data_IF_255935655050
#
_entry.id   IF_255935655050
#
_cell.length_a   1.000
_cell.length_b   1.000
_cell.length_c   1.000
_cell.angle_alpha   90.00
_cell.angle_beta   90.00
_cell.angle_gamma   90.00
#
_symmetry.space_group_name_H-M   'P 1'
#
loop_
_entity.id
_entity.type
_entity.pdbx_description
1 polymer ?
#
# COMPACT_ATOMS: atom_id res chain seq x y z
N UNK A 1 -13.01 -3.78 6.02
CA UNK A 1 -11.94 -2.62 7.08
C UNK A 1 -11.96 -3.13 8.54
N UNK A 2 -11.04 -3.72 9.03
CA UNK A 2 -10.94 -4.27 10.18
C UNK A 2 -11.50 -3.53 11.43
N UNK A 3 -12.03 -4.11 12.40
CA UNK A 3 -12.84 -3.46 14.01
C UNK A 3 -11.77 -3.72 14.65
N UNK A 4 -11.01 -3.09 15.00
CA UNK A 4 -9.86 -3.30 16.47
C UNK A 4 -10.49 -3.26 17.64
N UNK A 5 -12.06 -2.68 17.61
CA UNK A 5 -12.38 -2.69 19.13
C UNK A 5 -12.55 -3.83 19.41
N UNK A 6 -13.08 -5.25 18.56
CA UNK A 6 -13.12 -6.14 18.81
C UNK A 6 -12.17 -7.25 19.13
N UNK A 7 -11.57 -6.66 19.52
CA UNK A 7 -10.66 -7.34 19.92
C UNK A 7 -9.96 -7.50 21.21
N UNK A 8 -9.55 -8.64 21.81
CA UNK A 8 -9.73 -8.74 23.00
C UNK A 8 -8.08 -7.98 23.61
N UNK A 9 -7.83 -7.76 24.91
CA UNK A 9 -6.65 -7.37 25.32
C UNK A 9 -5.77 -8.89 25.13
N UNK A 10 -4.27 -8.39 24.62
CA UNK A 10 -3.87 -9.81 24.46
C UNK A 10 -2.39 -9.73 24.17
N UNK A 11 -1.86 -10.39 23.58
CA UNK A 11 -0.82 -10.14 22.79
C UNK A 11 -0.73 -10.47 21.42
N UNK A 12 -0.15 -9.70 20.65
CA UNK A 12 -0.30 -9.55 18.94
C UNK A 12 0.66 -9.54 18.06
N UNK A 13 0.59 -10.29 17.47
CA UNK A 13 2.06 -10.50 16.07
C UNK A 13 1.77 -9.62 15.48
N UNK A 14 1.73 -8.35 14.48
CA UNK A 14 2.21 -7.83 13.49
C UNK A 14 3.28 -7.82 12.52
N UNK A 15 2.60 -8.32 11.12
CA UNK A 15 3.93 -8.66 9.77
C UNK A 15 3.43 -7.63 9.38
N UNK A 16 4.43 -6.40 8.98
CA UNK A 16 4.55 -5.70 8.04
C UNK A 16 4.44 -4.10 8.43
N UNK A 17 6.10 -3.40 8.29
CA UNK A 17 6.37 -2.18 9.32
C UNK A 17 5.67 -0.94 8.39
N UNK A 18 4.57 -0.96 7.08
CA UNK A 18 4.47 0.41 6.92
C UNK A 18 3.28 0.93 7.42
N UNK A 19 2.48 1.83 7.08
CA UNK A 19 0.79 2.53 7.51
C UNK A 19 0.19 1.52 7.97
N UNK A 20 -0.02 0.46 7.22
CA UNK A 20 -1.28 -0.44 7.81
C UNK A 20 -1.08 -1.71 9.29
N UNK A 21 0.47 -1.82 8.86
CA UNK A 21 1.04 -2.43 9.68
C UNK A 21 0.80 -1.46 11.47
N UNK A 22 1.51 -0.62 11.28
CA UNK A 22 1.28 0.73 12.44
C UNK A 22 -0.21 1.06 12.67
N UNK A 23 -1.15 1.37 12.10
CA UNK A 23 -2.36 1.77 12.15
C UNK A 23 -2.85 0.37 13.46
N UNK A 24 -2.71 -0.86 12.62
CA UNK A 24 -2.97 -1.96 13.87
C UNK A 24 -2.37 -1.98 14.94
N UNK A 25 -0.76 -1.86 14.93
CA UNK A 25 -0.35 -1.79 16.08
C UNK A 25 -0.77 -0.23 17.27
N UNK A 26 -1.00 0.73 16.75
CA UNK A 26 -1.57 1.51 17.26
C UNK A 26 -2.73 1.57 17.87
N UNK A 27 -3.86 1.18 17.22
CA UNK A 27 -5.36 0.76 17.67
C UNK A 27 -4.72 -0.74 18.50
N UNK A 28 -4.70 -1.79 18.34
CA UNK A 28 -4.54 -2.56 19.53
C UNK A 28 -3.62 -2.24 20.66
N UNK A 29 -2.95 -1.42 20.37
CA UNK A 29 -1.71 -0.47 21.82
C UNK A 29 -2.80 0.82 22.59
N UNK A 30 -4.46 0.86 22.04
CA UNK A 30 -5.45 1.88 22.64
C UNK A 30 -5.89 0.60 23.96
N UNK A 31 -6.16 -0.51 23.29
CA UNK A 31 -6.64 -1.91 24.83
C UNK A 31 -5.69 -2.54 25.49
N UNK A 32 -4.91 -1.94 25.32
CA UNK A 32 -3.47 -2.23 26.17
C UNK A 32 -3.16 -3.34 26.41
N UNK A 33 -3.02 -3.95 24.60
CA UNK A 33 -2.51 -4.73 24.00
C UNK A 33 -0.92 -4.97 24.03
N UNK A 34 -0.34 -6.13 24.15
CA UNK A 34 0.89 -5.84 23.70
C UNK A 34 0.96 -6.81 22.55
N UNK A 35 2.19 -5.90 21.83
CA UNK A 35 2.58 -5.90 20.25
C UNK A 35 3.81 -6.07 19.48
N UNK A 36 3.88 -6.87 19.19
CA UNK A 36 4.95 -7.56 18.57
C UNK A 36 5.25 -6.96 16.88
N UNK A 37 5.73 -6.23 16.12
CA UNK A 37 5.23 -6.00 14.64
C UNK A 37 6.94 -6.37 14.15
N UNK A 38 6.62 -7.01 13.20
CA UNK A 38 7.88 -7.46 12.68
C UNK A 38 7.92 -7.41 11.08
N UNK A 39 9.01 -6.26 10.55
CA UNK A 39 9.11 -5.52 9.28
C UNK A 39 10.30 -5.92 8.43
N UNK A 40 10.36 -6.61 7.13
CA UNK A 40 11.69 -6.78 6.56
C UNK A 40 12.37 -5.20 6.58
N UNK A 41 12.07 -4.30 6.60
CA UNK A 41 12.41 -3.03 6.24
C UNK A 41 13.21 -2.12 7.23
N UNK A 42 13.51 -1.13 7.46
CA UNK A 42 13.84 -0.59 8.49
C UNK A 42 13.28 0.59 9.35
N UNK A 43 11.99 0.04 9.14
CA UNK A 43 10.88 0.08 9.98
C UNK A 43 10.70 2.01 9.92
N UNK A 44 10.87 2.12 11.29
CA UNK A 44 10.59 4.12 11.07
C UNK A 44 12.00 5.03 10.90
N UNK A 45 13.33 4.28 11.03
CA UNK A 45 14.46 4.92 10.13
C UNK A 45 14.50 4.84 8.89
N UNK A 46 13.20 4.63 8.01
CA UNK A 46 13.32 4.85 6.40
C UNK A 46 13.50 5.98 5.93
N UNK A 47 14.72 6.32 5.43
CA UNK A 47 14.89 7.72 5.15
C UNK A 47 15.04 7.95 3.63
N UNK A 48 14.43 6.83 2.60
CA UNK A 48 13.90 6.99 1.51
C UNK A 48 13.06 8.21 1.29
N UNK A 49 13.45 8.99 0.11
CA UNK A 49 12.67 9.91 -0.32
C UNK A 49 11.00 10.25 -0.67
N UNK A 50 11.05 8.91 -1.38
CA UNK A 50 9.76 8.53 -1.89
C UNK A 50 8.57 8.12 -0.04
N UNK A 51 7.77 9.24 -0.62
CA UNK A 51 6.58 9.27 0.51
C UNK A 51 5.62 8.15 0.61
N UNK A 52 5.56 7.04 -0.64
CA UNK A 52 4.98 5.93 -0.39
C UNK A 52 5.58 4.67 0.35
N UNK A 53 6.66 4.66 0.45
CA UNK A 53 7.62 4.13 1.38
C UNK A 53 7.64 4.27 2.67
N UNK A 54 7.85 5.60 3.28
CA UNK A 54 7.99 6.20 4.51
C UNK A 54 6.51 5.88 5.45
N UNK A 55 6.57 5.82 6.54
CA UNK A 55 5.57 6.28 7.42
C UNK A 55 5.49 7.66 7.15
N UNK A 56 3.47 7.83 7.20
CA UNK A 56 3.50 8.85 6.92
C UNK A 56 3.11 10.06 7.99
N UNK A 57 4.00 11.75 8.85
CA UNK A 57 4.40 11.93 9.39
C UNK A 57 2.95 12.16 10.81
N UNK A 58 1.85 11.78 9.72
CA UNK A 58 0.13 11.42 11.22
C UNK A 58 0.46 10.20 11.57
N UNK A 59 0.79 9.12 11.19
CA UNK A 59 1.25 7.97 11.92
C UNK A 59 1.91 7.92 12.94
N UNK A 60 3.75 8.50 12.56
CA UNK A 60 4.65 8.73 13.23
C UNK A 60 4.07 9.47 14.87
N UNK A 61 3.05 10.33 14.32
CA UNK A 61 2.76 10.95 15.86
C UNK A 61 1.76 10.44 16.34
N UNK A 62 0.65 9.42 16.23
CA UNK A 62 -0.07 8.73 15.99
C UNK A 62 0.43 7.63 17.51
N UNK A 63 1.60 7.36 16.74
CA UNK A 63 2.68 6.18 17.24
C UNK A 63 2.90 6.54 18.84
N UNK A 64 3.69 7.82 18.61
CA UNK A 64 5.02 8.73 19.24
C UNK A 64 3.59 8.71 20.26
N UNK A 65 2.01 9.09 20.33
CA UNK A 65 1.61 9.31 21.56
C UNK A 65 1.20 8.32 22.06
N UNK A 66 0.71 7.08 22.02
CA UNK A 66 0.70 6.02 22.11
C UNK A 66 1.66 5.29 22.89
N UNK A 67 3.12 5.68 22.59
CA UNK A 67 4.22 5.15 23.45
C UNK A 67 4.55 5.35 24.39
N UNK A 68 4.07 7.29 24.40
CA UNK A 68 4.46 8.29 25.33
C UNK A 68 2.82 7.75 26.65
N UNK A 69 2.04 7.52 25.82
CA UNK A 69 1.12 6.61 26.55
C UNK A 69 1.49 5.69 27.49
N UNK A 70 2.34 4.50 27.66
CA UNK A 70 2.94 3.68 28.12
C UNK A 70 2.44 2.50 27.41
N UNK A 71 2.02 2.43 26.35
CA UNK A 71 2.69 1.11 25.11
C UNK A 71 3.33 0.49 24.95
N UNK A 72 2.96 -0.61 24.68
CA UNK A 72 4.06 -2.01 24.82
C UNK A 72 4.17 -2.43 23.30
N UNK A 73 4.73 -1.83 22.51
CA UNK A 73 5.03 -2.20 20.87
C UNK A 73 6.37 -2.33 21.07
N UNK A 74 6.80 -3.78 20.20
CA UNK A 74 8.33 -4.42 20.17
C UNK A 74 8.47 -3.84 18.82
N UNK A 75 9.16 -3.20 17.97
CA UNK A 75 9.47 -3.23 16.45
C UNK A 75 10.71 -3.89 16.17
N UNK A 76 10.21 -5.48 15.67
CA UNK A 76 11.14 -6.29 15.01
C UNK A 76 11.93 -5.90 13.75
N UNK A 77 12.76 -5.16 13.47
CA UNK A 77 13.34 -4.96 12.13
C UNK A 77 14.38 -5.61 11.18
N UNK A 78 14.30 -5.66 10.00
CA UNK A 78 14.76 -7.03 8.92
C UNK A 78 14.75 -8.79 9.35
N UNK A 79 13.35 -9.08 9.32
CA UNK A 79 12.76 -9.73 9.51
C UNK A 79 11.50 -10.22 8.50
N UNK A 80 11.80 -11.30 7.27
CA UNK A 80 10.85 -11.57 6.62
C UNK A 80 10.31 -13.05 7.11
N UNK A 81 8.88 -12.92 7.01
CA UNK A 81 8.24 -14.32 7.22
C UNK A 81 8.37 -14.82 5.76
N UNK A 82 9.02 -16.42 6.05
CA UNK A 82 8.83 -17.27 5.28
C UNK A 82 7.53 -18.48 5.33
N UNK A 83 7.14 -18.88 6.89
CA UNK A 83 5.82 -19.39 6.73
C UNK A 83 5.25 -19.33 7.48
N UNK A 84 3.94 -19.72 8.15
CA UNK A 84 3.46 -19.24 8.94
C UNK A 84 1.86 -20.80 9.03
N UNK A 85 2.34 -21.47 10.26
CA UNK A 85 1.35 -22.43 10.18
C UNK A 85 0.39 -22.51 11.63
N UNK A 86 -0.86 -23.44 11.63
CA UNK A 86 -1.46 -23.31 12.75
C UNK A 86 -1.52 -24.63 12.97
N UNK A 87 -1.03 -25.10 14.04
CA UNK A 87 -1.46 -26.20 15.24
C UNK A 87 -1.67 -26.18 16.69
N UNK A 88 -2.26 -26.96 16.60
CA UNK A 88 -2.82 -26.92 18.27
C UNK A 88 -3.19 -25.76 19.03
N UNK A 89 -3.89 -25.03 18.47
CA UNK A 89 -4.04 -23.87 18.89
C UNK A 89 -3.12 -22.51 18.45
N UNK A 90 -2.51 -22.69 18.02
CA UNK A 90 -1.09 -21.64 18.43
C UNK A 90 -0.74 -21.64 16.73
N UNK A 91 -0.54 -20.15 16.17
CA UNK A 91 0.31 -19.80 15.64
C UNK A 91 1.98 -19.98 15.20
N UNK A 92 2.53 -20.58 14.35
CA UNK A 92 4.03 -20.77 14.38
C UNK A 92 4.52 -19.96 13.28
N UNK A 93 4.92 -18.91 13.44
CA UNK A 93 5.47 -18.09 12.31
C UNK A 93 7.35 -17.99 12.56
N UNK A 94 7.11 -18.79 10.87
CA UNK A 94 8.74 -18.56 10.41
C UNK A 94 9.56 -17.21 9.76
N UNK A 95 10.70 -17.14 10.01
CA UNK A 95 11.08 -16.06 9.68
C UNK A 95 12.52 -16.85 8.43
N UNK A 96 13.09 -16.02 7.84
CA UNK A 96 14.45 -16.52 6.49
C UNK A 96 15.09 -16.77 7.42
N UNK A 97 15.56 -16.06 8.85
CA UNK A 97 16.73 -15.52 9.36
C UNK A 97 16.97 -17.20 10.26
N UNK A 98 15.99 -17.87 10.05
CA UNK A 98 15.49 -18.81 10.77
C UNK A 98 15.05 -18.36 12.77
N UNK A 99 14.38 -17.56 12.82
CA UNK A 99 14.46 -17.09 13.85
C UNK A 99 12.60 -17.78 13.69
N UNK A 100 12.05 -17.86 15.03
CA UNK A 100 10.74 -18.23 15.15
C UNK A 100 10.01 -17.84 16.23
N UNK A 101 8.65 -17.66 15.73
CA UNK A 101 7.91 -16.91 17.31
C UNK A 101 6.60 -17.55 17.25
N UNK A 102 6.09 -17.59 18.36
CA UNK A 102 4.99 -18.71 18.83
C UNK A 102 3.67 -17.34 18.85
N UNK A 103 2.31 -17.62 18.58
CA UNK A 103 1.33 -17.18 19.31
C UNK A 103 -0.03 -17.48 19.37
N UNK A 104 -0.88 -17.42 20.30
CA UNK A 104 -2.16 -18.23 20.10
C UNK A 104 -3.24 -17.66 19.20
N UNK A 105 -2.93 -15.78 19.10
CA UNK A 105 -3.87 -14.55 18.49
C UNK A 105 -3.27 -15.01 16.92
N UNK A 106 -4.40 -15.14 16.04
CA UNK A 106 -4.16 -14.74 14.61
C UNK A 106 -3.13 -13.34 14.44
N UNK A 107 -1.70 -13.65 13.87
CA UNK A 107 -1.02 -12.62 13.43
C UNK A 107 -1.77 -11.60 12.34
N UNK A 108 -1.59 -10.43 12.32
CA UNK A 108 -2.14 -9.42 11.55
C UNK A 108 -1.59 -9.08 10.33
N UNK A 109 -1.65 -9.80 9.46
CA UNK A 109 -0.73 -9.68 7.64
C UNK A 109 -0.64 -8.02 7.56
N UNK A 110 -0.08 -7.08 7.59
CA UNK A 110 -0.41 -5.95 6.89
C UNK A 110 0.81 -5.67 5.98
N UNK A 111 0.89 -6.94 5.35
CA UNK A 111 1.87 -6.93 3.84
C UNK A 111 1.65 -6.16 2.45
N UNK A 112 0.83 -5.12 2.32
CA UNK A 112 0.08 -4.92 1.47
C UNK A 112 -0.84 -6.11 0.86
N UNK A 113 -0.91 -5.33 -0.81
CA UNK A 113 -1.66 -6.29 -1.65
C UNK A 113 -1.55 -6.07 -3.06
N UNK A 114 -1.32 -7.58 -3.69
CA UNK A 114 -0.71 -8.27 -4.90
C UNK A 114 -1.73 -7.95 -5.87
N UNK A 115 -2.17 -6.47 -6.59
CA UNK A 115 -2.89 -6.80 -7.62
C UNK A 115 -2.79 -7.51 -8.44
N UNK A 116 -1.91 -8.41 -8.47
CA UNK A 116 -1.95 -10.00 -10.11
C UNK A 116 -2.64 -10.87 -9.35
N UNK A 117 -2.68 -10.78 -8.18
CA UNK A 117 -3.48 -12.31 -7.14
C UNK A 117 -5.35 -11.74 -7.43
N UNK A 118 -5.61 -10.65 -7.84
CA UNK A 118 -6.80 -10.26 -7.97
C UNK A 118 -7.76 -11.31 -9.48
N UNK A 119 -8.67 -11.92 -9.12
CA UNK A 119 -9.17 -12.44 -10.06
C UNK A 119 -9.80 -12.01 -11.28
N UNK A 120 -10.27 -10.72 -10.96
CA UNK A 120 -10.80 -9.50 -12.28
C UNK A 120 -9.59 -9.11 -12.72
N UNK A 121 -8.55 -8.79 -11.96
CA UNK A 121 -7.61 -8.41 -12.78
C UNK A 121 -6.80 -9.77 -13.71
N UNK A 122 -6.70 -10.57 -13.15
CA UNK A 122 -6.28 -11.49 -13.74
C UNK A 122 -6.85 -12.15 -15.25
N UNK A 123 -8.47 -11.66 -14.71
CA UNK A 123 -8.82 -12.27 -16.07
C UNK A 123 -9.16 -10.98 -17.45
N UNK A 124 -9.19 -9.56 -17.16
CA UNK A 124 -9.36 -8.39 -17.77
C UNK A 124 -8.22 -7.87 -18.45
N UNK A 125 -6.43 -8.15 -17.58
CA UNK A 125 -5.53 -7.61 -17.72
C UNK A 125 -4.31 -8.80 -18.09
N UNK A 126 -3.25 -8.43 -19.04
CA UNK A 126 -1.98 -9.58 -19.33
C UNK A 126 -1.52 -8.45 -17.75
N UNK A 127 -0.76 -10.14 -16.67
CA UNK A 127 -0.19 -9.91 -15.55
C UNK A 127 1.20 -10.64 -15.45
N UNK A 128 2.15 -10.07 -15.45
CA UNK A 128 3.15 -11.39 -14.36
C UNK A 128 3.48 -11.47 -13.61
N UNK A 129 4.18 -12.20 -12.57
CA UNK A 129 4.70 -11.88 -11.43
C UNK A 129 4.14 -10.79 -10.27
N UNK A 130 4.71 -9.65 -10.90
CA UNK A 130 4.98 -9.08 -9.90
C UNK A 130 4.36 -7.47 -10.67
N UNK A 131 3.37 -7.46 -12.27
CA UNK A 131 2.74 -6.59 -12.63
C UNK A 131 1.62 -6.91 -13.16
N UNK A 132 0.79 -5.62 -14.07
CA UNK A 132 0.06 -5.37 -14.73
C UNK A 132 0.22 -4.53 -15.87
N UNK A 133 0.63 -5.26 -17.13
CA UNK A 133 0.98 -4.92 -18.57
C UNK A 133 -0.54 -4.18 -18.85
N UNK A 134 -0.02 -2.79 -19.07
CA UNK A 134 -1.24 -1.53 -19.26
C UNK A 134 -0.54 -0.72 -20.37
N UNK A 135 -1.29 -0.22 -21.66
CA UNK A 135 -0.81 0.39 -22.20
C UNK A 135 -0.46 2.16 -21.41
N UNK A 136 0.20 3.03 -22.17
CA UNK A 136 0.25 4.40 -21.66
C UNK A 136 -1.17 5.56 -20.64
N UNK A 137 -2.02 4.39 -21.48
CA UNK A 137 -2.92 5.11 -21.14
C UNK A 137 -3.76 4.35 -20.05
N UNK A 138 -2.88 3.35 -19.46
CA UNK A 138 -3.53 2.84 -18.23
C UNK A 138 -4.83 1.56 -18.61
N UNK A 139 -4.71 1.47 -19.90
CA UNK A 139 -5.61 0.31 -20.58
C UNK A 139 -5.26 -0.79 -20.43
N UNK A 140 -5.84 -1.69 -20.32
CA UNK A 140 -5.54 -3.60 -20.72
C UNK A 140 -5.54 -3.47 -22.23
N UNK A 141 -3.66 -4.21 -22.24
CA UNK A 141 -3.25 -5.00 -23.06
C UNK A 141 -4.32 -5.85 -23.77
N UNK A 142 -5.48 -6.58 -23.32
CA UNK A 142 -6.57 -7.49 -23.75
C UNK A 142 -7.34 -6.70 -23.91
N UNK A 143 -7.85 -6.26 -23.71
CA UNK A 143 -9.61 -5.85 -23.93
C UNK A 143 -9.18 -4.38 -23.82
N UNK A 144 -9.84 -3.79 -25.19
CA UNK A 144 -10.14 -2.24 -25.73
C UNK A 144 -11.07 -1.31 -23.95
N UNK A 145 -11.34 -0.54 -23.77
CA UNK A 145 -11.63 0.19 -23.18
C UNK A 145 -12.21 -0.12 -21.94
N UNK A 146 -11.26 -1.18 -21.34
CA UNK A 146 -11.12 -1.91 -19.98
C UNK A 146 -9.66 -0.93 -19.16
N UNK A 147 -9.61 -0.14 -18.36
CA UNK A 147 -8.67 0.66 -17.58
C UNK A 147 -9.06 0.25 -16.11
N UNK A 148 -7.34 0.04 -15.80
CA UNK A 148 -6.87 0.51 -14.49
C UNK A 148 -6.20 1.02 -13.99
N UNK A 149 -7.66 1.72 -13.00
CA UNK A 149 -6.98 3.43 -11.92
C UNK A 149 -6.61 3.00 -10.77
N UNK A 150 -6.01 3.77 -9.72
CA UNK A 150 -6.03 4.31 -8.46
C UNK A 150 -4.33 3.76 -8.28
N UNK A 151 -3.69 3.56 -6.85
CA UNK A 151 -3.17 3.26 -6.25
C UNK A 151 -2.09 1.56 -6.49
N UNK A 152 -2.76 0.71 -7.63
CA UNK A 152 -2.37 -0.30 -8.12
C UNK A 152 -1.43 -0.08 -9.40
N UNK A 153 -1.93 1.25 -10.05
CA UNK A 153 -1.03 1.18 -11.50
C UNK A 153 -0.04 1.20 -11.10
N UNK A 154 0.94 0.71 -11.98
CA UNK A 154 2.61 0.67 -12.10
C UNK A 154 2.78 0.84 -13.81
N UNK A 155 3.87 1.62 -14.23
CA UNK A 155 4.53 1.73 -15.47
C UNK A 155 5.74 1.66 -15.12
N UNK A 156 6.56 1.12 -16.23
CA UNK A 156 8.39 1.53 -15.96
C UNK A 156 9.12 2.40 -15.15
N UNK A 157 8.25 3.59 -15.03
CA UNK A 157 9.11 4.47 -14.38
C UNK A 157 8.19 5.46 -13.50
N UNK A 158 7.22 4.62 -13.27
CA UNK A 158 6.40 5.51 -11.74
C UNK A 158 5.30 3.93 -11.64
N UNK A 159 5.13 4.47 -9.75
CA UNK A 159 4.10 3.54 -8.98
C UNK A 159 3.52 4.79 -8.79
N UNK A 160 2.27 4.36 -8.85
CA UNK A 160 0.97 5.46 -8.52
C UNK A 160 0.60 4.92 -7.20
N UNK A 161 1.65 4.54 -6.60
CA UNK A 161 0.15 3.63 -4.85
C UNK A 161 0.21 5.03 -3.80
N UNK A 162 0.05 6.29 -4.33
CA UNK A 162 -0.27 7.43 -3.19
C UNK A 162 -1.39 8.49 -3.78
N UNK A 163 -1.94 8.72 -3.35
CA UNK A 163 -3.44 9.11 -3.69
C UNK A 163 -2.83 11.15 -4.93
N UNK A 164 -1.96 11.66 -3.98
CA UNK A 164 -1.16 12.59 -4.75
C UNK A 164 -1.03 12.32 -6.02
N UNK A 165 -0.41 11.11 -6.47
CA UNK A 165 0.32 10.28 -7.91
C UNK A 165 -0.53 10.15 -8.40
N UNK A 166 -1.47 9.20 -8.17
CA UNK A 166 -2.48 8.47 -8.87
C UNK A 166 -4.01 9.54 -9.68
N UNK A 167 -4.15 10.28 -8.54
CA UNK A 167 -5.19 11.11 -8.78
C UNK A 167 -5.20 12.23 -9.99
N UNK A 168 -3.61 12.08 -10.21
CA UNK A 168 -3.77 13.69 -11.75
C UNK A 168 -3.76 12.58 -12.91
N UNK A 169 -4.42 10.96 -12.83
CA UNK A 169 -4.45 10.43 -13.75
C UNK A 169 -5.76 10.30 -14.31
N UNK A 170 -6.82 10.29 -13.56
CA UNK A 170 -7.91 10.53 -14.21
C UNK A 170 -8.34 11.09 -14.39
N UNK A 171 -7.83 13.11 -14.31
CA UNK A 171 -8.30 13.61 -15.88
C UNK A 171 -7.99 13.26 -16.79
N UNK A 172 -6.72 12.37 -17.07
CA UNK A 172 -5.99 12.09 -18.46
C UNK A 172 -6.77 11.30 -18.76
N UNK A 173 -7.36 10.16 -18.28
CA UNK A 173 -8.42 8.79 -18.85
C UNK A 173 -10.22 9.54 -18.93
N UNK A 174 -9.82 10.44 -18.28
CA UNK A 174 -11.55 10.91 -18.81
C UNK A 174 -11.62 11.80 -19.93
N UNK A 175 -10.54 12.50 -20.50
CA UNK A 175 -10.21 13.22 -21.41
C UNK A 175 -9.93 11.85 -22.74
N UNK A 176 -9.17 10.87 -22.41
CA UNK A 176 -9.27 10.10 -23.25
C UNK A 176 -10.43 9.42 -23.67
N UNK A 177 -11.18 8.83 -22.68
CA UNK A 177 -12.33 8.40 -23.28
C UNK A 177 -13.02 9.29 -23.82
N UNK A 178 -13.67 10.49 -23.46
CA UNK A 178 -13.91 11.42 -23.95
C UNK A 178 -13.53 11.55 -25.67
N UNK A 179 -12.64 12.21 -25.95
CA UNK A 179 -12.03 11.91 -27.53
C UNK A 179 -12.99 10.63 -27.72
N UNK A 180 -12.59 9.51 -27.50
CA UNK A 180 -12.72 7.92 -27.88
C UNK A 180 -14.58 8.14 -28.50
N UNK A 181 -15.01 8.68 -27.40
CA UNK A 181 -16.71 8.58 -27.51
C UNK A 181 -17.41 9.72 -28.29
N UNK A 182 -16.26 10.48 -28.87
CA UNK A 182 -16.85 11.89 -29.59
C UNK A 182 -17.68 12.70 -28.72
N UNK A 183 -17.04 13.46 -27.57
CA UNK A 183 -17.82 13.79 -26.61
C UNK A 183 -17.14 14.88 -26.94
N UNK A 184 -17.65 16.17 -26.59
CA UNK A 184 -16.88 17.56 -26.70
C UNK A 184 -16.34 17.99 -24.98
N UNK A 185 -15.01 18.27 -25.63
CA UNK A 185 -13.85 18.47 -24.51
C UNK A 185 -13.70 20.16 -24.12
N UNK A 186 -14.11 20.66 -22.96
CA UNK A 186 -13.72 21.91 -22.66
C UNK A 186 -12.09 21.84 -22.51
N UNK A 187 -11.54 22.70 -23.53
CA UNK A 187 -9.71 22.33 -23.62
C UNK A 187 -9.75 23.42 -21.74
N UNK A 188 -10.70 24.54 -21.43
CA UNK A 188 -10.22 25.58 -19.66
C UNK A 188 -10.31 24.43 -19.04
N UNK A 189 -11.33 23.35 -19.35
CA UNK A 189 -11.06 22.65 -17.81
C UNK A 189 -9.63 21.75 -18.18
N UNK A 190 -8.88 21.46 -19.19
CA UNK A 190 -7.93 20.72 -19.20
C UNK A 190 -6.63 21.68 -18.83
N UNK A 191 -6.67 22.60 -19.40
CA UNK A 191 -5.35 23.49 -18.77
C UNK A 191 -5.94 23.79 -17.33
N UNK A 192 -6.91 24.24 -16.93
CA UNK A 192 -7.41 24.36 -15.34
C UNK A 192 -6.38 23.16 -14.50
N UNK A 193 -6.98 21.82 -15.20
CA UNK A 193 -5.70 20.38 -14.36
C UNK A 193 -4.57 20.44 -14.83
N UNK A 194 -4.05 20.94 -15.69
CA UNK A 194 -2.76 21.11 -16.56
C UNK A 194 -2.01 22.24 -15.53
N UNK A 195 -2.11 23.45 -15.47
CA UNK A 195 -2.14 24.14 -14.12
C UNK A 195 -2.00 24.17 -12.50
N UNK A 196 -2.98 23.16 -12.26
CA UNK A 196 -2.58 22.88 -10.72
C UNK A 196 -2.31 21.03 -10.64
N UNK A 197 -1.34 20.84 -11.66
CA UNK A 197 -0.47 19.96 -11.69
C UNK A 197 -1.39 18.41 -11.09
N UNK A 198 -2.86 18.35 -11.71
CA UNK A 198 -3.81 17.72 -11.51
C UNK A 198 -4.24 16.83 -13.10
N UNK A 199 -3.16 16.79 -13.79
CA UNK A 199 -2.95 16.13 -15.58
C UNK A 199 -1.72 15.13 -15.59
N UNK A 200 -1.52 14.18 -14.88
CA UNK A 200 -0.38 12.97 -15.23
C UNK A 200 -0.70 12.48 -16.56
N UNK A 201 -0.36 13.30 -18.05
CA UNK A 201 0.03 12.64 -19.00
C UNK A 201 0.90 11.80 -19.78
N UNK A 202 1.90 11.73 -18.88
CA UNK A 202 2.67 11.30 -19.20
C UNK A 202 3.52 11.26 -17.64
N UNK A 203 4.66 9.74 -17.89
CA UNK A 203 5.52 9.81 -16.37
C UNK A 203 6.71 10.18 -16.59
N UNK A 204 7.25 10.82 -17.30
CA UNK A 204 8.41 11.66 -17.53
C UNK A 204 8.69 12.51 -15.87
N UNK A 205 7.82 13.17 -15.51
CA UNK A 205 8.26 14.21 -14.21
C UNK A 205 7.89 13.09 -13.13
N UNK A 206 7.70 11.33 -13.37
CA UNK A 206 8.16 10.64 -12.13
C UNK A 206 9.11 9.49 -12.32
N UNK A 207 9.89 10.44 -12.61
CA UNK A 207 11.63 9.53 -12.42
C UNK A 207 11.89 9.19 -11.00
N UNK A 208 12.17 7.86 -10.40
CA UNK A 208 12.35 7.24 -9.21
C UNK A 208 12.96 8.26 -8.08
N UNK A 209 13.34 8.95 -8.25
CA UNK A 209 14.18 10.56 -7.99
C UNK A 209 13.17 11.20 -7.72
N UNK A 210 11.97 11.09 -7.73
CA UNK A 210 10.97 12.71 -7.85
C UNK A 210 10.41 12.50 -6.51
N UNK A 211 11.10 13.52 -5.79
CA UNK A 211 10.63 14.07 -4.01
C UNK A 211 9.48 15.15 -4.54
N UNK A 212 8.38 14.44 -5.10
CA UNK A 212 6.75 15.38 -4.69
C UNK A 212 6.53 15.17 -3.44
#
# INVERSE_FOLDING_TARGET
MTDFNEFDKGDYVVIGGNESGFDAAIQLAKNQSTISLYTRTTGLNDEDADPSVRLSPYTHQRLSQVIQQGALIEMNVHYSVSEINYQDGRYYIYFENGHEVQTVNEPILATGFDVTQNPIVQELFETTKQDVKLTLQDESTRYPNIFLIGATVENDHAKLCYIYKFRARFAVLAHEIAQREGLPVNHQVIESYQKNQMYLDDYTCCDVACSC
#
